data_IF_687941260764
#
_entry.id   IF_687941260764
#
_cell.length_a   1.000
_cell.length_b   1.000
_cell.length_c   1.000
_cell.angle_alpha   90.00
_cell.angle_beta   90.00
_cell.angle_gamma   90.00
#
_symmetry.space_group_name_H-M   'P 1'
#
loop_
_entity.id
_entity.type
_entity.pdbx_description
1 polymer ?
#
# COMPACT_ATOMS: atom_id res chain seq x y z
N UNK A 1 15.50 37.11 -6.58
CA UNK A 1 14.22 35.76 -6.97
C UNK A 1 13.35 36.35 -5.99
N UNK A 2 12.06 36.48 -6.79
CA UNK A 2 10.39 36.93 -5.75
C UNK A 2 10.17 35.38 -4.85
N UNK A 3 10.20 36.07 -3.86
CA UNK A 3 9.63 34.19 -2.91
C UNK A 3 8.54 34.49 -3.36
N UNK A 4 8.19 32.80 -4.13
CA UNK A 4 6.49 32.40 -4.01
C UNK A 4 6.26 32.59 -2.65
N UNK A 5 4.98 33.34 -2.34
CA UNK A 5 3.89 33.31 -1.65
C UNK A 5 3.44 31.60 -1.37
N UNK A 6 4.07 30.82 -0.43
CA UNK A 6 3.17 29.83 0.44
C UNK A 6 1.90 29.65 0.75
N UNK A 7 0.99 29.42 0.00
CA UNK A 7 -0.32 29.02 1.01
C UNK A 7 0.18 27.90 1.95
N UNK A 8 -1.53 27.95 3.27
CA UNK A 8 -1.34 27.02 4.11
C UNK A 8 -2.56 26.39 3.23
N UNK A 9 -2.63 25.31 3.41
CA UNK A 9 -4.23 24.11 3.37
C UNK A 9 -4.50 22.94 4.64
N UNK A 10 -5.57 23.88 5.13
CA UNK A 10 -6.13 23.08 5.85
C UNK A 10 -6.79 21.78 5.62
N UNK A 11 -6.18 20.23 5.53
CA UNK A 11 -7.00 19.59 5.29
C UNK A 11 -7.08 18.43 6.06
N UNK A 12 -7.54 18.66 7.36
CA UNK A 12 -8.32 18.24 8.38
C UNK A 12 -9.05 17.44 8.37
N UNK A 13 -9.49 16.07 8.93
CA UNK A 13 -10.71 15.42 8.30
C UNK A 13 -11.16 14.60 9.47
N UNK A 14 -12.53 14.16 9.61
CA UNK A 14 -12.98 13.15 10.09
C UNK A 14 -12.59 11.80 9.54
N UNK A 15 -12.04 10.88 9.58
CA UNK A 15 -12.48 9.67 9.11
C UNK A 15 -13.03 8.50 9.54
N UNK A 16 -14.32 7.98 9.50
CA UNK A 16 -15.10 6.55 10.44
C UNK A 16 -15.23 5.35 9.54
N UNK A 17 -14.84 4.30 10.04
CA UNK A 17 -14.40 3.08 9.33
C UNK A 17 -14.37 1.90 10.26
N UNK A 18 -14.77 0.50 9.90
CA UNK A 18 -14.97 -0.49 10.71
C UNK A 18 -13.23 -1.03 10.18
N UNK A 19 -13.17 -2.57 10.98
CA UNK A 19 -12.55 -3.85 10.45
C UNK A 19 -11.85 -4.86 10.81
N UNK A 20 -11.38 -5.31 10.33
CA UNK A 20 -11.29 -6.97 11.34
C UNK A 20 -9.80 -6.55 11.71
N UNK A 21 -9.27 -7.70 12.89
CA UNK A 21 -8.59 -7.59 13.64
C UNK A 21 -7.41 -8.03 12.33
N UNK A 22 -6.20 -7.63 12.36
CA UNK A 22 -5.05 -8.15 11.78
C UNK A 22 -5.02 -7.37 10.18
N UNK A 23 -5.55 -6.45 9.84
CA UNK A 23 -5.88 -6.26 8.42
C UNK A 23 -4.76 -4.88 8.55
N UNK A 24 -4.41 -4.28 7.42
CA UNK A 24 -4.03 -3.19 7.13
C UNK A 24 -4.31 -2.31 6.45
N UNK A 25 -5.22 -1.18 6.90
CA UNK A 25 -5.94 -0.54 6.38
C UNK A 25 -5.47 0.81 6.17
N UNK A 26 -5.43 1.31 4.76
CA UNK A 26 -5.32 2.43 4.39
C UNK A 26 -6.65 3.52 4.86
N UNK A 27 -5.95 4.22 6.38
CA UNK A 27 -6.77 5.71 7.11
C UNK A 27 -6.80 6.43 5.74
N UNK A 28 -6.04 7.15 5.34
CA UNK A 28 -5.61 8.01 4.45
C UNK A 28 -4.90 7.85 3.43
N UNK A 29 -5.00 9.17 2.69
CA UNK A 29 -3.26 9.22 1.84
C UNK A 29 -4.14 10.51 0.78
N UNK A 30 -3.11 11.24 0.39
CA UNK A 30 -3.20 12.12 -0.34
C UNK A 30 -1.70 12.72 -1.24
N UNK A 31 -2.05 13.35 -2.35
CA UNK A 31 -1.03 13.63 -2.61
C UNK A 31 0.26 14.96 -2.50
N UNK A 32 1.08 14.53 -2.69
CA UNK A 32 2.21 15.70 -2.16
C UNK A 32 2.98 16.04 -3.43
N UNK A 33 2.75 17.37 -4.05
CA UNK A 33 3.68 17.83 -4.87
C UNK A 33 4.97 18.13 -4.22
N UNK A 34 5.82 18.63 -5.25
CA UNK A 34 7.24 18.85 -4.85
C UNK A 34 7.38 20.11 -4.46
N UNK A 35 8.25 19.91 -3.05
CA UNK A 35 8.52 21.12 -1.76
C UNK A 35 7.01 21.25 -0.86
N UNK A 36 6.14 20.62 -1.14
CA UNK A 36 5.01 20.32 -0.32
C UNK A 36 5.68 19.84 1.77
N UNK A 37 5.38 20.99 2.16
CA UNK A 37 5.34 20.72 3.94
C UNK A 37 4.60 20.11 4.04
N UNK A 38 4.30 19.14 4.88
CA UNK A 38 3.14 18.49 5.73
C UNK A 38 3.11 18.09 6.92
N UNK A 39 2.36 18.70 8.04
CA UNK A 39 2.28 18.34 9.20
C UNK A 39 1.29 17.42 9.43
N UNK A 40 1.15 16.14 9.95
CA UNK A 40 -0.06 15.65 10.41
C UNK A 40 0.24 15.35 11.93
N UNK A 41 -0.93 15.38 12.41
CA UNK A 41 -1.49 14.55 13.87
C UNK A 41 -3.00 13.83 13.96
N UNK A 42 -2.63 12.65 14.24
CA UNK A 42 -3.53 11.71 14.26
C UNK A 42 -4.01 11.41 15.61
N UNK A 43 -5.26 11.60 16.04
CA UNK A 43 -6.30 11.05 17.13
C UNK A 43 -7.01 10.20 16.71
N UNK A 44 -7.24 8.64 17.52
CA UNK A 44 -8.04 7.66 17.04
C UNK A 44 -8.86 7.58 18.12
N UNK A 45 -9.67 7.27 18.12
CA UNK A 45 -11.23 6.33 19.25
C UNK A 45 -11.25 4.95 18.50
N UNK A 46 -10.95 3.69 18.70
CA UNK A 46 -11.18 2.38 18.87
C UNK A 46 -12.64 2.11 19.91
N UNK A 47 -13.11 1.46 19.26
CA UNK A 47 -14.11 0.70 19.73
C UNK A 47 -14.60 -0.88 19.57
N UNK A 48 -14.53 -1.73 19.98
CA UNK A 48 -14.69 -3.23 19.50
C UNK A 48 -16.31 -3.32 19.39
N UNK A 49 -16.52 -4.14 18.92
CA UNK A 49 -17.64 -4.64 18.37
C UNK A 49 -18.59 -5.49 19.73
N UNK A 50 -19.84 -5.70 20.19
CA UNK A 50 -19.78 -6.19 21.26
C UNK A 50 -19.38 -7.90 20.85
N UNK A 51 -18.83 -8.42 22.20
CA UNK A 51 -18.35 -10.03 21.98
C UNK A 51 -19.44 -10.51 23.09
N UNK A 52 -19.58 -11.97 22.44
CA UNK A 52 -20.06 -12.83 23.03
C UNK A 52 -19.31 -13.00 24.37
N UNK A 53 -17.82 -13.23 24.81
CA UNK A 53 -17.01 -13.19 25.46
C UNK A 53 -15.89 -12.00 25.65
N UNK A 54 -15.77 -11.97 27.12
CA UNK A 54 -14.59 -10.60 26.55
C UNK A 54 -13.05 -11.00 26.24
N UNK A 55 -12.65 -10.01 25.84
CA UNK A 55 -11.41 -10.16 25.63
C UNK A 55 -10.45 -9.95 26.57
N UNK A 56 -9.70 -11.02 27.03
CA UNK A 56 -8.74 -10.78 28.13
C UNK A 56 -7.54 -10.64 27.80
N UNK A 57 -7.06 -10.51 26.42
CA UNK A 57 -5.66 -9.58 25.99
C UNK A 57 -5.59 -8.47 25.76
N UNK A 58 -4.75 -7.43 25.64
CA UNK A 58 -4.71 -5.70 25.27
C UNK A 58 -4.53 -6.29 23.61
N UNK A 59 -5.33 -4.98 23.02
CA UNK A 59 -5.48 -4.65 21.35
C UNK A 59 -4.22 -3.76 21.47
N UNK A 60 -3.22 -3.74 20.40
CA UNK A 60 -2.50 -2.98 20.13
C UNK A 60 -3.02 -1.96 18.68
N UNK A 61 -3.49 -0.98 18.41
CA UNK A 61 -3.41 -0.20 17.61
C UNK A 61 -2.11 0.70 17.42
N UNK A 62 -1.74 0.43 15.96
CA UNK A 62 -0.61 1.42 14.87
C UNK A 62 -0.95 1.75 14.23
N UNK A 63 -0.64 3.39 14.32
CA UNK A 63 -0.93 4.32 12.65
C UNK A 63 0.68 4.71 12.47
N UNK A 64 0.85 4.11 11.18
CA UNK A 64 1.97 4.61 10.79
C UNK A 64 1.80 5.47 9.51
N UNK A 65 2.86 5.93 8.63
CA UNK A 65 2.68 6.93 7.32
C UNK A 65 3.85 6.55 7.14
N UNK A 66 3.63 7.06 5.69
CA UNK A 66 4.53 6.23 4.69
C UNK A 66 4.83 7.09 3.48
N UNK A 67 5.62 7.93 2.88
CA UNK A 67 6.09 8.77 1.66
C UNK A 67 6.37 7.90 0.71
N UNK A 68 5.42 7.31 -0.26
CA UNK A 68 5.97 6.20 -1.77
C UNK A 68 6.00 7.54 -2.85
N UNK A 69 6.79 7.75 -3.33
CA UNK A 69 7.47 8.34 -4.66
C UNK A 69 6.29 7.45 -5.65
N UNK A 70 5.84 8.20 -7.00
CA UNK A 70 5.49 7.63 -8.05
C UNK A 70 6.78 7.24 -9.13
N UNK A 71 7.60 7.37 -8.71
CA UNK A 71 8.90 7.11 -9.68
C UNK A 71 9.06 5.62 -9.38
N UNK A 72 8.75 4.96 -7.82
CA UNK A 72 8.56 3.96 -7.93
C UNK A 72 7.66 2.56 -8.23
N UNK A 73 6.33 3.37 -8.36
CA UNK A 73 5.30 2.82 -8.73
C UNK A 73 5.44 2.63 -10.41
N UNK A 74 5.84 3.56 -11.04
CA UNK A 74 5.83 3.13 -12.36
C UNK A 74 6.87 4.37 -13.18
N UNK A 75 7.83 2.84 -13.57
CA UNK A 75 9.09 2.60 -14.04
C UNK A 75 9.26 2.02 -15.55
N UNK A 76 8.10 1.87 -16.02
CA UNK A 76 8.65 1.47 -17.80
C UNK A 76 9.22 2.54 -18.28
N UNK A 77 10.14 1.67 -18.99
CA UNK A 77 10.81 2.37 -20.00
C UNK A 77 10.09 3.00 -21.43
N UNK A 78 10.48 4.60 -21.27
CA UNK A 78 10.26 4.92 -22.30
C UNK A 78 8.49 5.77 -22.33
N UNK A 79 7.77 5.57 -20.84
CA UNK A 79 6.54 5.53 -20.39
C UNK A 79 6.43 5.30 -18.79
N UNK A 80 7.35 5.86 -18.36
CA UNK A 80 7.64 6.66 -17.06
C UNK A 80 6.62 7.53 -16.05
N UNK A 81 6.87 7.68 -15.19
CA UNK A 81 6.29 8.77 -14.53
C UNK A 81 6.67 9.92 -14.87
N UNK A 82 7.83 10.14 -14.93
CA UNK A 82 8.26 11.40 -15.53
C UNK A 82 8.39 11.64 -16.87
N UNK A 83 8.04 10.56 -18.01
CA UNK A 83 7.81 10.67 -19.28
C UNK A 83 6.36 11.42 -19.43
N UNK A 84 5.30 10.67 -18.34
CA UNK A 84 4.20 11.65 -18.39
C UNK A 84 3.79 12.63 -17.86
N UNK A 85 4.74 13.21 -16.68
CA UNK A 85 4.97 14.79 -17.13
C UNK A 85 5.47 15.50 -18.00
N UNK A 86 6.64 15.17 -18.75
CA UNK A 86 7.82 16.39 -19.38
C UNK A 86 6.81 15.68 -20.69
N UNK A 87 6.53 14.46 -20.85
CA UNK A 87 5.85 14.07 -22.21
C UNK A 87 7.39 13.65 -23.57
N UNK A 88 8.20 13.17 -22.50
CA UNK A 88 9.75 12.80 -22.97
C UNK A 88 10.75 13.30 -23.29
N UNK A 89 11.54 13.08 -24.30
CA UNK A 89 12.83 13.86 -24.10
C UNK A 89 12.32 14.89 -25.19
N UNK A 90 11.41 14.55 -25.97
CA UNK A 90 11.35 15.87 -27.13
C UNK A 90 9.94 16.70 -26.66
N UNK A 91 9.23 15.71 -25.84
CA UNK A 91 8.08 16.97 -25.61
C UNK A 91 6.52 16.27 -26.11
N UNK A 92 6.82 15.25 -27.11
CA UNK A 92 5.66 14.44 -27.42
C UNK A 92 5.18 13.48 -27.44
N UNK A 93 5.96 12.48 -26.33
CA UNK A 93 5.27 11.55 -25.99
C UNK A 93 4.15 11.28 -25.15
N UNK A 94 2.91 10.59 -25.62
CA UNK A 94 2.18 10.47 -25.18
C UNK A 94 1.80 8.97 -24.50
N UNK A 95 2.18 9.23 -23.18
CA UNK A 95 1.48 7.81 -21.92
C UNK A 95 0.61 8.23 -21.22
N UNK A 96 -0.11 7.08 -21.36
CA UNK A 96 -1.44 6.59 -20.84
C UNK A 96 -0.82 6.53 -19.42
N UNK A 97 -1.35 6.79 -18.21
CA UNK A 97 -1.31 7.04 -16.89
C UNK A 97 -1.61 4.80 -16.61
N UNK A 98 -1.13 5.13 -15.55
CA UNK A 98 -1.70 3.15 -14.70
C UNK A 98 -3.07 2.99 -14.61
N UNK A 99 -3.78 2.01 -15.21
CA UNK A 99 -4.80 2.42 -14.95
C UNK A 99 -5.93 0.60 -14.41
N UNK A 100 -6.79 0.72 -13.65
CA UNK A 100 -7.48 -0.95 -13.62
C UNK A 100 -8.70 -0.61 -13.74
N UNK A 101 -9.62 -1.56 -15.02
CA UNK A 101 -10.84 -1.70 -15.35
C UNK A 101 -11.38 -2.12 -14.38
N UNK A 102 -12.22 -1.66 -13.39
CA UNK A 102 -13.47 -2.19 -12.18
C UNK A 102 -14.28 -2.64 -13.68
N UNK A 103 -14.99 -2.13 -14.57
CA UNK A 103 -16.02 -2.52 -15.18
C UNK A 103 -16.84 -3.95 -14.71
N UNK A 104 -15.90 -4.71 -14.80
CA UNK A 104 -16.59 -6.23 -14.92
C UNK A 104 -15.94 -6.77 -13.00
N UNK A 105 -15.51 -5.79 -12.27
CA UNK A 105 -15.22 -6.34 -10.69
C UNK A 105 -16.39 -5.26 -9.69
N UNK A 106 -16.89 -6.65 -8.82
CA UNK A 106 -17.60 -5.98 -7.72
C UNK A 106 -16.85 -5.20 -6.73
N UNK A 107 -16.96 -4.22 -6.40
CA UNK A 107 -16.27 -3.30 -5.09
C UNK A 107 -17.77 -3.66 -3.63
N UNK A 108 -16.83 -4.15 -2.49
CA UNK A 108 -17.56 -4.89 -1.01
C UNK A 108 -17.23 -3.79 -0.95
N UNK A 109 -17.96 -3.87 0.13
CA UNK A 109 -17.71 -2.63 1.73
C UNK A 109 -16.75 -3.72 2.49
N UNK A 110 -15.99 -2.93 2.72
CA UNK A 110 -14.67 -3.17 3.61
C UNK A 110 -13.31 -4.22 2.85
N UNK A 111 -13.33 -4.04 1.50
CA UNK A 111 -12.80 -4.23 0.35
C UNK A 111 -11.23 -3.44 0.39
N UNK A 112 -10.16 -3.40 -0.12
CA UNK A 112 -9.05 -2.56 -0.43
C UNK A 112 -9.62 -1.10 -1.28
N UNK A 113 -10.39 -1.35 -1.65
CA UNK A 113 -10.95 -0.62 -2.94
C UNK A 113 -11.79 0.78 -2.31
N UNK A 114 -13.03 -0.15 -1.37
CA UNK A 114 -13.94 0.64 -0.43
C UNK A 114 -12.64 1.69 0.54
N UNK A 115 -11.65 1.47 1.19
CA UNK A 115 -10.57 1.95 1.75
C UNK A 115 -10.15 3.32 0.76
N UNK A 116 -10.21 2.43 -0.46
CA UNK A 116 -9.19 3.59 -0.96
C UNK A 116 -10.04 4.52 -2.35
N UNK A 117 -11.48 4.58 -1.38
CA UNK A 117 -12.40 5.89 -2.28
C UNK A 117 -13.48 5.01 -3.12
N UNK A 118 -13.27 3.84 -3.54
CA UNK A 118 -14.43 3.97 -4.50
C UNK A 118 -15.88 2.95 -4.10
N UNK A 119 -16.57 3.77 -4.02
CA UNK A 119 -17.81 3.04 -3.23
C UNK A 119 -18.32 1.59 -3.85
N UNK A 120 -18.87 0.80 -2.72
CA UNK A 120 -19.10 -0.27 -2.86
C UNK A 120 -20.30 -0.07 -4.34
N UNK A 121 -20.57 -1.37 -5.22
CA UNK A 121 -21.05 -1.34 -6.09
C UNK A 121 -20.69 -0.32 -7.70
N UNK A 122 -19.52 0.58 -7.16
CA UNK A 122 -18.87 1.41 -8.42
C UNK A 122 -18.53 0.61 -9.33
N UNK A 123 -18.38 0.77 -10.58
CA UNK A 123 -17.44 -0.27 -11.48
C UNK A 123 -16.83 0.85 -12.51
N UNK A 124 -16.06 1.78 -12.18
CA UNK A 124 -15.21 2.60 -13.07
C UNK A 124 -14.15 1.63 -14.02
N UNK A 125 -14.40 2.26 -15.17
CA UNK A 125 -13.33 1.52 -16.24
C UNK A 125 -12.20 2.20 -16.23
N UNK A 126 -11.63 2.88 -15.47
CA UNK A 126 -10.27 3.65 -15.37
C UNK A 126 -9.74 4.47 -14.23
N UNK A 127 -9.78 3.58 -13.24
CA UNK A 127 -9.74 4.02 -11.68
C UNK A 127 -7.78 3.70 -11.57
N UNK A 128 -7.37 5.13 -10.97
CA UNK A 128 -6.20 5.13 -10.92
C UNK A 128 -5.58 4.06 -10.01
N UNK A 129 -4.84 3.32 -10.58
CA UNK A 129 -4.41 2.14 -9.58
C UNK A 129 -2.74 2.31 -8.87
N UNK A 130 -2.48 3.59 -8.97
CA UNK A 130 -0.80 3.76 -8.32
C UNK A 130 -1.17 3.94 -6.71
N UNK A 131 -2.38 4.40 -6.47
CA UNK A 131 -2.85 3.85 -4.47
C UNK A 131 -2.95 2.35 -4.49
N UNK A 132 -3.41 1.51 -5.32
CA UNK A 132 -3.23 -0.12 -4.89
C UNK A 132 -1.80 -0.39 -5.03
N UNK A 133 -0.81 0.12 -6.08
CA UNK A 133 0.34 -0.13 -6.05
C UNK A 133 1.06 -0.07 -4.96
N UNK A 134 0.95 1.58 -4.36
CA UNK A 134 1.55 2.08 -3.31
C UNK A 134 1.26 1.18 -1.96
N UNK A 135 0.12 0.87 -1.91
CA UNK A 135 -0.01 -0.02 -0.41
C UNK A 135 0.33 -1.88 -0.89
N UNK A 136 0.54 -1.95 -1.92
CA UNK A 136 0.89 -3.05 -1.72
C UNK A 136 2.71 -3.48 -1.48
N UNK A 137 2.96 -1.80 -1.96
CA UNK A 137 4.57 -2.02 -2.15
C UNK A 137 4.92 -1.26 -0.54
N UNK A 138 4.01 -0.96 0.11
CA UNK A 138 4.52 -0.68 1.63
C UNK A 138 3.89 -2.01 2.20
N UNK A 139 2.97 -3.00 1.88
CA UNK A 139 3.49 -4.17 2.33
C UNK A 139 4.29 -5.48 2.32
N UNK A 140 4.64 -5.26 1.33
CA UNK A 140 6.10 -5.76 0.53
C UNK A 140 6.74 -5.55 1.26
N UNK A 141 7.23 -3.88 1.75
CA UNK A 141 8.63 -3.60 2.46
C UNK A 141 8.32 -3.59 3.90
N UNK A 142 7.18 -3.58 4.52
CA UNK A 142 7.40 -3.55 6.11
C UNK A 142 6.20 -4.25 6.74
N UNK A 143 5.27 -5.13 6.17
CA UNK A 143 4.22 -6.34 7.13
C UNK A 143 4.74 -7.44 6.39
N UNK A 144 5.23 -7.90 5.56
CA UNK A 144 5.78 -8.86 5.08
C UNK A 144 6.15 -10.39 5.57
N UNK A 145 6.29 -10.95 5.97
CA UNK A 145 7.11 -12.23 6.43
C UNK A 145 7.94 -12.45 5.02
N UNK A 146 8.84 -11.94 4.15
CA UNK A 146 9.39 -12.25 3.28
C UNK A 146 9.77 -14.30 3.39
N UNK A 147 9.79 -14.71 4.57
CA UNK A 147 10.56 -16.11 4.70
C UNK A 147 9.09 -17.02 4.56
N UNK A 148 7.69 -16.67 4.55
CA UNK A 148 6.71 -17.43 4.64
C UNK A 148 5.56 -16.80 3.79
N UNK A 149 5.98 -15.64 3.11
CA UNK A 149 4.62 -15.31 2.36
C UNK A 149 5.32 -14.74 1.04
N UNK A 150 4.39 -15.32 -0.10
CA UNK A 150 5.34 -14.73 -1.34
C UNK A 150 4.98 -13.28 -1.51
N UNK A 151 5.40 -12.33 -2.19
CA UNK A 151 5.92 -11.55 -2.65
C UNK A 151 4.37 -11.01 -3.32
N UNK A 152 4.02 -9.86 -3.31
CA UNK A 152 2.59 -9.38 -3.39
C UNK A 152 3.27 -8.73 -4.86
N UNK A 153 2.89 -9.32 -6.14
CA UNK A 153 2.90 -8.85 -7.69
C UNK A 153 2.68 -7.30 -7.54
N UNK A 154 3.16 -6.30 -8.35
CA UNK A 154 3.21 -5.04 -8.68
C UNK A 154 3.71 -5.03 -9.93
N UNK A 155 2.84 -4.25 -11.01
CA UNK A 155 3.08 -3.79 -12.03
C UNK A 155 3.70 -2.55 -12.34
N UNK A 156 4.80 -1.98 -12.56
CA UNK A 156 5.14 -0.86 -12.98
C UNK A 156 4.85 -0.54 -13.96
N UNK A 157 4.08 -0.72 -14.97
CA UNK A 157 3.93 -0.41 -16.64
C UNK A 157 3.10 0.35 -16.41
N UNK A 158 2.88 1.41 -17.54
CA UNK A 158 1.76 1.89 -18.07
C UNK A 158 0.34 1.67 -18.57
N UNK A 159 -0.46 2.22 -18.27
CA UNK A 159 -1.91 1.93 -19.18
C UNK A 159 -2.65 0.68 -18.20
N UNK A 160 -3.08 -0.84 -18.81
CA UNK A 160 -4.32 -0.91 -18.40
C UNK A 160 -3.31 -1.93 -17.02
N UNK A 161 -3.64 -2.04 -15.63
CA UNK A 161 -2.92 -3.13 -14.97
C UNK A 161 -3.82 -4.29 -14.73
N UNK A 162 -3.48 -5.52 -15.26
CA UNK A 162 -4.57 -6.49 -14.72
C UNK A 162 -3.66 -7.47 -13.48
N UNK A 163 -2.69 -7.28 -13.15
CA UNK A 163 -1.91 -7.88 -12.24
C UNK A 163 -1.74 -7.57 -11.11
N UNK A 164 -1.77 -5.87 -10.86
CA UNK A 164 -1.86 -5.59 -9.23
C UNK A 164 -2.88 -5.83 -8.56
N UNK A 165 -2.75 -6.52 -6.91
CA UNK A 165 -3.64 -6.53 -6.26
C UNK A 165 -4.48 -5.91 -5.48
N UNK A 166 -5.97 -5.98 -5.76
CA UNK A 166 -6.65 -5.20 -5.13
C UNK A 166 -7.59 -5.78 -3.77
N UNK A 167 -6.60 -6.86 -3.18
CA UNK A 167 -7.06 -7.45 -1.87
C UNK A 167 -6.70 -6.57 -0.86
N UNK A 168 -6.95 -6.59 0.40
CA UNK A 168 -7.07 -6.16 1.92
C UNK A 168 -5.93 -7.19 1.89
N UNK A 169 -5.06 -6.67 2.81
CA UNK A 169 -4.08 -7.56 3.26
C UNK A 169 -4.11 -7.61 4.70
N UNK A 170 -3.10 -8.91 5.43
CA UNK A 170 -3.26 -8.65 7.40
C UNK A 170 -1.69 -8.50 7.43
N UNK A 171 -1.36 -7.47 8.16
CA UNK A 171 -0.04 -7.97 9.17
C UNK A 171 0.44 -9.56 9.82
N UNK A 172 2.32 -9.71 9.36
CA UNK A 172 2.17 -10.68 9.62
C UNK A 172 2.50 -10.29 11.71
N UNK A 173 2.49 -11.73 12.28
CA UNK A 173 2.72 -11.55 13.66
C UNK A 173 3.74 -10.64 13.82
N UNK A 174 4.19 -10.02 15.16
CA UNK A 174 5.44 -9.33 15.52
C UNK A 174 6.22 -10.68 16.01
N UNK A 175 7.83 -10.44 15.49
CA UNK A 175 8.67 -11.16 15.95
C UNK A 175 8.89 -11.30 17.47
N UNK A 176 8.59 -12.10 18.15
CA UNK A 176 8.95 -12.64 19.39
C UNK A 176 10.00 -14.02 19.86
N UNK A 177 10.12 -14.54 21.32
CA UNK A 177 11.23 -15.62 20.60
C UNK A 177 10.34 -16.93 20.70
N UNK A 178 9.22 -17.04 20.43
CA UNK A 178 8.59 -18.13 19.91
C UNK A 178 8.36 -18.13 18.49
N UNK A 179 8.48 -17.02 18.11
CA UNK A 179 7.63 -16.61 16.41
C UNK A 179 8.69 -16.32 15.33
N UNK A 180 9.81 -16.26 16.24
CA UNK A 180 11.12 -16.18 15.43
C UNK A 180 11.66 -17.31 14.91
N UNK A 181 11.03 -18.76 15.54
CA UNK A 181 11.85 -19.94 14.42
C UNK A 181 11.52 -20.21 13.37
N UNK A 182 12.07 -20.46 12.80
CA UNK A 182 11.47 -21.17 11.29
C UNK A 182 11.75 -22.58 11.26
N UNK A 183 10.48 -23.20 10.10
CA UNK A 183 10.34 -24.25 10.15
C UNK A 183 11.86 -25.17 8.97
N UNK A 184 12.37 -24.64 8.92
CA UNK A 184 13.74 -25.32 8.56
C UNK A 184 15.14 -24.73 8.93
N UNK A 185 15.82 -25.36 8.97
CA UNK A 185 17.39 -25.00 9.56
C UNK A 185 18.41 -24.24 9.36
N UNK A 186 17.91 -23.85 7.62
CA UNK A 186 18.81 -22.78 7.17
C UNK A 186 18.36 -22.60 5.52
N UNK A 187 18.43 -20.87 5.47
CA UNK A 187 18.42 -20.90 3.88
C UNK A 187 19.22 -21.36 2.95
N UNK A 188 19.12 -21.90 2.41
CA UNK A 188 19.71 -22.43 0.80
C UNK A 188 19.53 -24.54 0.75
N UNK A 189 20.88 -24.84 0.00
CA UNK A 189 21.27 -25.39 0.25
C UNK A 189 21.54 -26.50 1.14
N UNK A 190 21.34 -27.63 1.95
CA UNK A 190 22.27 -28.39 3.27
C UNK A 190 23.58 -28.21 3.12
N UNK A 191 24.38 -27.68 3.78
CA UNK A 191 25.69 -28.10 3.72
C UNK A 191 26.45 -29.12 4.94
N UNK A 192 26.90 -30.20 4.12
CA UNK A 192 27.35 -31.48 4.36
C UNK A 192 28.73 -31.28 4.94
N UNK A 193 29.39 -30.30 6.08
CA UNK A 193 30.41 -30.31 6.25
C UNK A 193 31.19 -32.12 6.04
N UNK A 194 32.47 -31.73 5.79
CA UNK A 194 33.50 -32.89 5.65
C UNK A 194 33.64 -33.25 7.08
N UNK A 195 33.13 -35.03 7.12
CA UNK A 195 33.57 -35.97 8.44
C UNK A 195 35.07 -35.68 8.37
N UNK A 196 35.92 -35.13 8.78
CA UNK A 196 37.67 -35.54 8.96
C UNK A 196 37.79 -36.55 9.11
N UNK A 197 38.91 -37.14 8.67
CA UNK A 197 39.96 -38.58 8.24
C UNK A 197 40.92 -38.50 9.56
#
# INVERSE_FOLDING_TARGET
MKHKKRFKHNLSHVNKLSADLGELIPINYYEALPMDSIRQSVSALVRLAPLAAPIMHKIDVRIHTFFVPNRLLWKETDASFEDFITGGSDGLDATTHPYKDLSAISTNRGDLLDYLGVPPGAQPDDYNILYARAYNLIVNEYYQDIDLQTELVISTDSGADTTTATTLQKCTWDKDYFTTARPWEQKGSAVSPPLGS
#
